data_IF_960188833174
#
_entry.id   IF_960188833174
#
_cell.length_a   1.000
_cell.length_b   1.000
_cell.length_c   1.000
_cell.angle_alpha   90.00
_cell.angle_beta   90.00
_cell.angle_gamma   90.00
#
_symmetry.space_group_name_H-M   'P 1'
#
loop_
_entity.id
_entity.type
_entity.pdbx_description
1 polymer ?
#
# COMPACT_ATOMS: atom_id res chain seq x y z
N UNK A 1 8.10 -32.00 60.59
CA UNK A 1 6.32 -32.28 59.47
C UNK A 1 6.56 -31.62 58.45
N UNK A 2 7.00 -31.69 57.26
CA UNK A 2 6.69 -31.50 56.53
C UNK A 2 5.53 -31.00 55.91
N UNK A 3 6.35 -30.36 54.41
CA UNK A 3 6.42 -30.49 53.63
C UNK A 3 5.36 -30.34 52.69
N UNK A 4 4.77 -30.15 52.06
CA UNK A 4 3.84 -30.22 50.63
C UNK A 4 3.27 -28.63 50.65
N UNK A 5 2.65 -28.65 49.18
CA UNK A 5 3.61 -28.52 47.69
C UNK A 5 3.61 -27.33 46.63
N UNK A 6 4.83 -27.20 46.43
CA UNK A 6 4.81 -26.08 45.38
C UNK A 6 4.35 -26.39 44.15
N UNK A 7 3.25 -26.95 43.66
CA UNK A 7 2.79 -27.85 42.48
C UNK A 7 1.60 -27.97 42.42
N UNK A 8 1.53 -26.15 42.03
CA UNK A 8 -0.09 -25.74 41.79
C UNK A 8 0.04 -24.39 40.97
N UNK A 9 1.73 -24.10 40.54
CA UNK A 9 2.14 -23.36 39.29
C UNK A 9 2.48 -24.33 37.88
N UNK A 10 2.52 -25.63 37.99
CA UNK A 10 3.38 -26.39 37.34
C UNK A 10 1.83 -27.00 35.69
N UNK A 11 0.45 -27.25 36.50
CA UNK A 11 -0.80 -27.77 36.26
C UNK A 11 -1.42 -26.49 35.20
N UNK A 12 -0.53 -25.25 35.54
CA UNK A 12 -1.46 -24.00 34.17
C UNK A 12 -0.99 -24.51 33.06
N UNK A 13 0.85 -24.76 32.63
CA UNK A 13 1.13 -24.60 31.38
C UNK A 13 1.06 -25.65 30.70
N UNK A 14 -0.01 -26.87 31.07
CA UNK A 14 0.15 -28.06 30.47
C UNK A 14 -1.37 -28.40 29.67
N UNK A 15 -2.57 -27.27 29.97
CA UNK A 15 -4.07 -27.35 29.20
C UNK A 15 -4.43 -26.64 28.58
N UNK A 16 -3.64 -25.75 28.19
CA UNK A 16 -4.00 -24.72 27.53
C UNK A 16 -4.09 -25.28 25.96
N UNK A 17 -5.96 -25.61 25.22
CA UNK A 17 -6.14 -25.87 23.95
C UNK A 17 -5.56 -25.26 22.69
N UNK A 18 -4.59 -26.07 21.88
CA UNK A 18 -3.97 -25.34 20.82
C UNK A 18 -4.94 -25.08 19.63
N UNK A 19 -5.93 -24.85 20.47
CA UNK A 19 -7.19 -24.65 19.27
C UNK A 19 -8.00 -23.31 19.77
N UNK A 20 -7.57 -22.47 20.61
CA UNK A 20 -7.43 -20.83 20.56
C UNK A 20 -6.43 -20.32 18.99
N UNK A 21 -7.10 -20.61 18.16
CA UNK A 21 -6.34 -19.64 17.16
C UNK A 21 -6.16 -17.60 17.31
N UNK A 22 -5.72 -17.88 18.35
CA UNK A 22 -5.46 -15.72 18.31
C UNK A 22 -5.74 -15.50 16.99
N UNK A 23 -7.29 -14.95 17.19
CA UNK A 23 -7.22 -14.13 15.53
C UNK A 23 -7.45 -12.50 16.57
N UNK A 24 -5.83 -12.27 16.34
CA UNK A 24 -5.35 -10.89 16.82
C UNK A 24 -6.09 -9.84 15.69
N UNK A 25 -6.26 -8.61 16.25
CA UNK A 25 -6.97 -7.72 15.75
C UNK A 25 -5.99 -7.25 14.07
N UNK A 26 -6.35 -7.37 13.01
CA UNK A 26 -5.87 -7.00 11.55
C UNK A 26 -3.89 -6.94 11.96
N UNK A 27 -3.75 -8.17 11.91
CA UNK A 27 -2.45 -8.76 11.66
C UNK A 27 -1.29 -8.10 10.46
N UNK A 28 -0.65 -7.40 9.96
CA UNK A 28 -0.15 -7.15 8.92
C UNK A 28 0.15 -8.73 8.10
N UNK A 29 0.71 -9.34 9.11
CA UNK A 29 1.29 -10.63 8.02
C UNK A 29 0.29 -11.47 7.87
N UNK A 30 -1.24 -10.84 8.45
CA UNK A 30 -1.98 -11.77 7.63
C UNK A 30 -2.52 -12.00 6.24
N UNK A 31 -2.29 -10.39 5.88
CA UNK A 31 -2.32 -10.29 4.34
C UNK A 31 -1.45 -10.76 3.24
N UNK A 32 -0.24 -11.51 3.94
CA UNK A 32 0.44 -11.64 3.37
C UNK A 32 0.13 -13.38 2.90
N UNK A 33 -0.38 -13.67 3.86
CA UNK A 33 -0.70 -14.99 4.00
C UNK A 33 -1.71 -15.37 3.37
N UNK A 34 -3.04 -14.49 3.02
CA UNK A 34 -4.16 -14.90 2.61
C UNK A 34 -3.60 -14.52 0.73
N UNK A 35 -2.76 -13.49 0.47
CA UNK A 35 -2.18 -13.57 -0.90
C UNK A 35 -1.43 -14.72 -1.62
N UNK A 36 -0.77 -15.09 -0.68
CA UNK A 36 0.07 -16.73 -1.16
C UNK A 36 -1.23 -17.84 -1.10
N UNK A 37 -2.15 -17.44 -0.27
CA UNK A 37 -3.16 -18.71 -0.34
C UNK A 37 -4.29 -18.42 -2.17
N UNK A 38 -3.97 -16.97 -2.02
CA UNK A 38 -5.34 -16.50 -3.41
C UNK A 38 -4.28 -16.46 -4.58
N UNK A 39 -3.16 -16.24 -4.94
CA UNK A 39 -2.47 -16.51 -5.99
C UNK A 39 -1.56 -17.73 -6.21
N UNK A 40 -0.98 -18.16 -4.90
CA UNK A 40 -0.08 -19.59 -5.00
C UNK A 40 1.51 -19.02 -5.02
N UNK A 41 1.43 -17.46 -5.20
CA UNK A 41 2.98 -16.77 -4.95
C UNK A 41 3.11 -16.35 -4.23
N UNK A 42 4.48 -15.73 -4.06
CA UNK A 42 4.66 -14.25 -2.64
C UNK A 42 4.17 -13.32 -3.04
N UNK A 43 4.04 -12.66 -1.96
CA UNK A 43 3.85 -11.05 -1.96
C UNK A 43 4.67 -9.98 -2.95
N UNK A 44 5.71 -10.66 -3.11
CA UNK A 44 6.44 -9.68 -4.08
C UNK A 44 6.39 -9.78 -5.39
N UNK A 45 5.79 -11.05 -6.16
CA UNK A 45 5.17 -11.61 -7.12
C UNK A 45 4.15 -10.62 -7.66
N UNK A 46 3.05 -10.90 -6.68
CA UNK A 46 1.88 -9.81 -6.39
C UNK A 46 1.68 -8.97 -7.00
N UNK A 47 3.11 -7.87 -6.55
CA UNK A 47 2.93 -6.50 -6.30
C UNK A 47 3.89 -6.58 -7.63
N UNK A 48 4.76 -7.52 -8.07
CA UNK A 48 5.42 -7.00 -8.99
C UNK A 48 4.61 -7.28 -10.96
N UNK A 49 3.56 -8.21 -10.38
CA UNK A 49 2.53 -8.34 -11.55
C UNK A 49 1.67 -7.64 -11.66
N UNK A 50 1.50 -6.62 -10.93
CA UNK A 50 0.26 -5.73 -11.13
C UNK A 50 0.34 -4.69 -11.77
N UNK A 51 -0.40 -4.25 -12.62
CA UNK A 51 -0.13 -3.39 -14.22
C UNK A 51 0.08 -2.12 -13.32
N UNK A 52 1.17 -1.49 -14.17
CA UNK A 52 1.55 -0.55 -13.75
C UNK A 52 0.11 0.50 -14.30
N UNK A 53 -0.29 0.24 -14.88
CA UNK A 53 -1.66 0.92 -15.44
C UNK A 53 -2.87 1.07 -14.88
N UNK A 54 -2.54 0.31 -13.62
CA UNK A 54 -3.60 0.36 -12.34
C UNK A 54 -3.17 0.29 -10.87
N UNK A 55 -2.46 1.46 -10.93
CA UNK A 55 -1.15 1.78 -9.76
C UNK A 55 -2.17 1.94 -8.56
N UNK A 56 -3.46 2.58 -8.74
CA UNK A 56 -4.18 3.47 -7.71
C UNK A 56 -4.93 1.92 -7.32
N UNK A 57 -5.21 1.04 -8.23
CA UNK A 57 -5.80 -0.26 -7.55
C UNK A 57 -5.32 -1.21 -6.71
N UNK A 58 -3.70 -0.52 -6.85
CA UNK A 58 -2.84 -1.63 -5.91
C UNK A 58 -3.00 -0.92 -4.95
N UNK A 59 -2.83 0.68 -4.86
CA UNK A 59 -3.38 1.40 -3.36
C UNK A 59 -4.54 1.18 -2.70
N UNK A 60 -5.16 0.82 -3.67
CA UNK A 60 -6.63 0.18 -2.80
C UNK A 60 -6.80 -1.00 -2.13
N UNK A 61 -6.20 -2.18 -3.00
CA UNK A 61 -5.90 -3.14 -1.97
C UNK A 61 -5.10 -3.14 -1.05
N UNK A 62 -3.94 -2.71 -1.11
CA UNK A 62 -3.16 -2.29 -0.06
C UNK A 62 -3.83 -1.75 1.39
N UNK A 63 -4.39 -0.53 0.82
CA UNK A 63 -5.24 0.08 2.09
C UNK A 63 -6.54 -0.80 2.87
N UNK A 64 -6.96 -1.41 1.87
CA UNK A 64 -8.00 -2.00 2.62
C UNK A 64 -7.51 -3.73 3.29
N UNK A 65 -6.29 -3.84 2.90
CA UNK A 65 -6.31 -5.24 3.66
C UNK A 65 -4.97 -5.94 4.16
N UNK A 66 -3.98 -4.26 4.10
CA UNK A 66 -2.50 -3.97 4.75
C UNK A 66 -2.85 -3.14 6.31
N UNK A 67 -2.16 -3.21 6.99
CA UNK A 67 -2.46 -2.49 8.18
C UNK A 67 -1.54 -1.36 7.95
N UNK A 68 -1.77 -0.13 8.34
CA UNK A 68 -1.38 1.19 8.20
C UNK A 68 -0.63 1.50 6.32
N UNK A 69 -1.05 0.77 5.83
CA UNK A 69 -0.83 0.95 4.15
C UNK A 69 -1.94 1.25 3.05
N UNK A 70 -2.81 2.45 4.31
CA UNK A 70 -3.69 3.21 3.58
C UNK A 70 -3.30 4.97 3.28
N UNK A 71 -3.77 5.25 2.15
CA UNK A 71 -3.60 6.95 1.70
C UNK A 71 -2.36 6.98 1.05
N UNK A 72 -1.26 7.56 1.83
CA UNK A 72 -0.30 8.40 1.67
C UNK A 72 0.97 7.22 1.99
N UNK A 73 0.60 6.51 2.84
CA UNK A 73 1.18 5.27 3.06
C UNK A 73 1.66 4.05 1.71
N UNK A 74 0.41 3.79 0.87
CA UNK A 74 0.39 2.99 -0.16
C UNK A 74 1.54 3.24 -1.23
N UNK A 75 1.45 4.40 -1.94
CA UNK A 75 2.90 4.98 -2.49
C UNK A 75 4.02 4.53 -2.16
N UNK A 76 4.22 5.20 -0.82
CA UNK A 76 5.67 5.13 0.46
C UNK A 76 5.76 3.63 0.01
N UNK A 77 5.12 2.69 0.52
CA UNK A 77 5.69 1.41 0.51
C UNK A 77 5.89 0.69 -0.66
N UNK A 78 4.94 1.15 -1.95
CA UNK A 78 5.34 0.62 -3.45
C UNK A 78 7.03 1.31 -3.69
N UNK A 79 7.02 2.53 -3.61
CA UNK A 79 9.11 2.84 -4.19
C UNK A 79 9.50 2.13 -3.10
N UNK A 80 8.92 2.22 -1.95
CA UNK A 80 10.49 0.97 -1.16
C UNK A 80 10.36 -0.61 -1.42
N UNK A 81 9.69 -1.40 -2.11
CA UNK A 81 9.71 -2.40 -2.82
C UNK A 81 10.08 -2.31 -4.11
N UNK A 82 10.42 -1.63 -4.83
CA UNK A 82 10.24 -1.40 -6.55
C UNK A 82 9.78 -1.39 -7.11
N UNK A 83 8.52 -1.12 -6.52
CA UNK A 83 7.19 -1.13 -7.76
C UNK A 83 6.89 0.77 -8.21
N UNK A 84 7.03 0.42 -9.59
CA UNK A 84 6.97 2.01 -9.98
C UNK A 84 5.86 2.96 -9.75
N UNK A 85 5.16 4.14 -9.25
CA UNK A 85 4.23 4.63 -8.54
C UNK A 85 4.46 6.01 -9.01
N UNK A 86 3.26 7.00 -9.18
CA UNK A 86 3.49 8.43 -8.81
C UNK A 86 3.08 8.92 -7.47
N UNK A 87 3.06 10.14 -7.04
CA UNK A 87 2.87 10.76 -5.23
C UNK A 87 2.04 11.79 -5.88
N UNK A 88 0.97 11.89 -5.18
CA UNK A 88 0.22 13.14 -5.49
C UNK A 88 0.82 13.80 -4.31
N UNK A 89 1.73 14.78 -4.68
CA UNK A 89 2.04 16.17 -3.58
C UNK A 89 1.03 17.04 -4.11
N UNK A 90 1.63 18.56 -2.89
CA UNK A 90 0.85 19.50 -3.71
C UNK A 90 0.96 20.23 -4.61
N UNK A 91 2.51 19.99 -4.91
CA UNK A 91 2.72 20.62 -6.32
C UNK A 91 1.94 19.98 -7.50
N UNK A 92 2.20 18.30 -7.45
CA UNK A 92 1.66 17.68 -8.19
C UNK A 92 0.22 18.30 -8.34
N UNK A 93 -0.29 18.19 -7.01
CA UNK A 93 -1.84 18.20 -7.62
C UNK A 93 -2.22 19.40 -8.07
N UNK A 94 -1.47 20.89 -7.83
CA UNK A 94 -1.58 22.19 -8.02
C UNK A 94 -1.06 22.24 -9.45
N UNK A 95 0.10 21.06 -10.31
CA UNK A 95 -0.12 21.41 -11.83
C UNK A 95 -0.86 20.42 -12.35
N UNK A 96 -1.50 19.54 -11.98
CA UNK A 96 -2.32 18.50 -12.75
C UNK A 96 -3.67 19.69 -12.72
N UNK A 97 -4.01 20.78 -11.68
CA UNK A 97 -5.41 21.31 -11.68
C UNK A 97 -5.18 22.78 -12.86
N UNK A 98 -3.37 23.36 -12.75
CA UNK A 98 -2.80 24.18 -13.62
C UNK A 98 -3.04 23.93 -15.45
N UNK A 99 -2.98 22.31 -15.37
CA UNK A 99 -3.41 21.49 -16.37
C UNK A 99 -4.95 21.14 -17.09
N UNK A 100 -5.50 21.59 -15.91
CA UNK A 100 -7.00 21.20 -16.23
C UNK A 100 -7.60 19.54 -16.23
N UNK A 101 -6.14 18.58 -15.73
CA UNK A 101 -6.85 17.88 -15.55
C UNK A 101 -7.63 17.16 -14.42
N UNK A 102 -7.97 18.15 -13.40
CA UNK A 102 -8.81 17.22 -11.96
C UNK A 102 -8.43 19.18 -11.80
N UNK A 103 -10.29 19.34 -11.47
CA UNK A 103 -10.69 20.92 -10.38
C UNK A 103 -9.98 20.52 -8.68
N UNK A 104 -9.89 19.76 -8.79
CA UNK A 104 -9.92 19.60 -6.82
C UNK A 104 -9.13 18.78 -6.25
N UNK A 105 -8.52 18.45 -5.29
CA UNK A 105 -7.49 17.51 -4.82
C UNK A 105 -7.88 15.93 -4.82
N UNK A 106 -7.54 15.08 -5.22
CA UNK A 106 -8.47 13.54 -5.17
C UNK A 106 -8.82 13.05 -4.16
N UNK A 107 -9.58 12.67 -3.80
CA UNK A 107 -10.41 12.86 -2.39
C UNK A 107 -11.17 10.92 -2.99
N UNK A 108 -11.87 11.40 -4.12
CA UNK A 108 -12.26 9.95 -4.67
C UNK A 108 -11.99 9.13 -5.61
N UNK A 109 -12.51 7.65 -5.98
CA UNK A 109 -11.99 6.63 -6.50
C UNK A 109 -11.79 7.20 -8.40
N UNK A 110 -12.76 8.30 -8.73
CA UNK A 110 -12.99 9.01 -9.69
C UNK A 110 -11.88 9.85 -10.33
N UNK A 111 -11.30 10.50 -9.20
CA UNK A 111 -10.31 11.41 -9.27
C UNK A 111 -9.19 10.82 -9.18
N UNK A 112 -9.14 9.90 -8.44
CA UNK A 112 -7.92 8.79 -8.64
C UNK A 112 -7.56 8.78 -9.85
N UNK A 113 -8.72 7.97 -10.63
CA UNK A 113 -9.07 7.19 -12.09
C UNK A 113 -8.36 8.30 -12.78
N UNK A 114 -8.60 9.43 -12.87
CA UNK A 114 -8.72 10.66 -14.05
C UNK A 114 -7.01 10.84 -13.78
N UNK A 115 -6.53 10.84 -12.56
CA UNK A 115 -5.05 10.98 -12.42
C UNK A 115 -4.40 9.65 -12.89
N UNK A 116 -4.65 8.69 -12.79
CA UNK A 116 -4.08 7.05 -13.52
C UNK A 116 -3.89 7.48 -14.70
N UNK A 117 -5.51 8.09 -15.20
CA UNK A 117 -5.68 8.07 -16.87
C UNK A 117 -4.30 9.02 -17.44
N UNK A 118 -4.21 10.34 -17.05
CA UNK A 118 -3.37 11.05 -17.11
C UNK A 118 -2.22 10.86 -17.18
N UNK A 119 -1.54 10.08 -15.78
CA UNK A 119 0.13 9.73 -15.75
C UNK A 119 0.39 8.42 -16.71
N UNK A 120 -0.92 7.70 -17.07
CA UNK A 120 -0.54 6.80 -18.34
C UNK A 120 -0.45 6.87 -19.23
N UNK A 121 -1.34 8.83 -19.96
CA UNK A 121 -0.96 9.14 -21.18
C UNK A 121 0.34 9.69 -21.05
N UNK A 122 0.73 10.39 -20.14
CA UNK A 122 2.03 10.86 -20.15
C UNK A 122 3.02 9.88 -20.09
N UNK A 123 3.04 8.39 -19.64
CA UNK A 123 3.75 7.92 -19.82
C UNK A 123 4.03 6.96 -20.98
N UNK A 124 3.06 6.72 -22.08
CA UNK A 124 2.72 5.70 -23.14
C UNK A 124 3.44 7.54 -23.98
N UNK A 125 3.46 8.66 -23.47
CA UNK A 125 3.96 9.89 -24.70
C UNK A 125 5.19 9.83 -24.52
N UNK A 126 6.19 9.78 -23.03
CA UNK A 126 7.10 10.08 -22.35
C UNK A 126 8.34 8.68 -22.61
N UNK A 127 7.62 7.67 -22.26
CA UNK A 127 8.28 6.49 -22.55
C UNK A 127 9.09 6.73 -20.80
N UNK A 128 8.68 7.49 -19.80
CA UNK A 128 9.00 7.83 -18.54
C UNK A 128 8.34 6.70 -17.37
N UNK A 129 9.21 6.36 -16.33
CA UNK A 129 8.54 5.93 -15.41
C UNK A 129 7.91 7.14 -14.36
N UNK A 130 6.46 6.30 -13.72
CA UNK A 130 5.42 7.04 -13.10
C UNK A 130 6.19 8.08 -12.22
N UNK A 131 7.04 7.61 -11.47
CA UNK A 131 8.00 8.06 -10.67
C UNK A 131 8.67 9.30 -10.74
N UNK A 132 9.71 9.31 -11.76
CA UNK A 132 9.59 10.03 -12.53
C UNK A 132 8.74 11.27 -13.38
N UNK A 133 8.07 10.85 -13.81
CA UNK A 133 6.31 11.74 -14.35
C UNK A 133 6.65 12.79 -13.12
N UNK A 134 5.84 12.09 -11.81
CA UNK A 134 5.15 12.61 -10.33
C UNK A 134 6.39 13.95 -10.39
N UNK A 135 7.57 13.45 -10.24
CA UNK A 135 9.04 14.91 -9.78
C UNK A 135 8.34 15.74 -10.95
N UNK A 136 8.69 15.60 -12.05
CA UNK A 136 8.98 16.25 -12.88
C UNK A 136 8.06 17.14 -13.52
N UNK A 137 6.34 16.77 -12.63
CA UNK A 137 5.17 17.54 -12.41
C UNK A 137 4.98 18.56 -11.48
N UNK A 138 5.60 17.98 -10.56
CA UNK A 138 6.02 18.49 -8.99
C UNK A 138 6.80 20.16 -9.48
N UNK A 139 8.38 19.61 -10.32
CA UNK A 139 9.37 20.44 -10.56
C UNK A 139 8.61 21.97 -11.44
N UNK A 140 7.62 21.00 -12.05
CA UNK A 140 7.06 22.29 -13.26
C UNK A 140 6.09 23.72 -12.83
N UNK A 141 5.60 23.56 -11.53
CA UNK A 141 4.74 24.61 -11.03
C UNK A 141 5.30 25.77 -10.45
N UNK A 142 6.41 25.24 -9.06
CA UNK A 142 7.11 26.06 -8.26
C UNK A 142 8.54 25.92 -7.75
N UNK A 143 9.21 25.85 -9.09
CA UNK A 143 10.89 25.88 -8.59
C UNK A 143 10.97 26.26 -7.73
N UNK A 144 10.93 26.50 -6.19
CA UNK A 144 11.98 26.49 -5.63
C UNK A 144 13.24 26.22 -5.36
N UNK A 145 14.32 26.92 -6.03
CA UNK A 145 15.62 26.24 -6.07
C UNK A 145 16.74 27.36 -5.40
#
# INVERSE_FOLDING_TARGET
RSRTSGENLFCLLIVAPFSQRLEPPQNPGRFILDIRQETGGSFGEFIADWPGADIIGLWRVLGKRGTRLGGRSAPGFLRLAGKDTFFLTSDVVARLTAAGVIDHEPGSQRDLQTVQDAFNQLQQDSGRPLCQLSSLLALSINPTF
#
